data_IF_503583130633
#
_entry.id   IF_503583130633
#
_cell.length_a   1.000
_cell.length_b   1.000
_cell.length_c   1.000
_cell.angle_alpha   90.00
_cell.angle_beta   90.00
_cell.angle_gamma   90.00
#
_symmetry.space_group_name_H-M   'P 1'
#
loop_
_entity.id
_entity.type
_entity.pdbx_description
1 polymer ?
#
# COMPACT_ATOMS: atom_id res chain seq x y z
N UNK A 1 4.55 30.71 -10.20
CA UNK A 1 4.19 30.12 -9.02
C UNK A 1 4.88 28.58 -9.42
N UNK A 2 5.66 27.86 -7.90
CA UNK A 2 6.20 26.57 -8.13
C UNK A 2 4.96 25.68 -8.35
N UNK A 3 4.88 24.19 -8.93
CA UNK A 3 4.07 23.73 -9.00
C UNK A 3 3.47 23.00 -7.88
N UNK A 4 2.44 23.43 -7.23
CA UNK A 4 1.67 22.83 -6.19
C UNK A 4 2.08 21.03 -6.61
N UNK A 5 2.58 20.93 -4.81
CA UNK A 5 3.08 19.09 -4.89
C UNK A 5 1.98 18.54 -5.53
N UNK A 6 1.86 17.61 -6.54
CA UNK A 6 0.34 17.06 -7.61
C UNK A 6 0.47 16.36 -6.11
N UNK A 7 -1.07 15.85 -6.19
CA UNK A 7 -1.89 15.01 -5.63
C UNK A 7 -1.46 13.45 -5.86
N UNK A 8 -1.38 12.80 -4.92
CA UNK A 8 -0.97 11.57 -5.66
C UNK A 8 -2.08 11.14 -6.80
N UNK A 9 -1.78 10.62 -7.86
CA UNK A 9 -2.71 9.72 -8.67
C UNK A 9 -3.49 8.72 -8.22
N UNK A 10 -4.78 8.61 -8.26
CA UNK A 10 -5.22 7.34 -7.58
C UNK A 10 -4.36 6.01 -7.38
N UNK A 11 -3.54 5.58 -8.85
CA UNK A 11 -2.45 4.88 -9.10
C UNK A 11 -1.28 4.63 -7.72
N UNK A 12 -0.69 6.41 -7.85
CA UNK A 12 0.22 6.62 -7.10
C UNK A 12 -0.38 6.20 -5.46
N UNK A 13 -1.54 6.25 -5.56
CA UNK A 13 -2.06 5.98 -3.96
C UNK A 13 -1.73 4.56 -3.44
N UNK A 14 -2.40 3.84 -4.37
CA UNK A 14 -2.08 2.85 -4.01
C UNK A 14 -0.82 1.92 -3.95
N UNK A 15 -0.11 2.40 -4.69
CA UNK A 15 1.64 2.16 -4.60
C UNK A 15 2.19 2.58 -3.69
N UNK A 16 1.69 3.88 -2.91
CA UNK A 16 1.61 4.39 -1.73
C UNK A 16 1.56 3.58 -0.40
N UNK A 17 0.23 2.97 -0.59
CA UNK A 17 -0.20 2.03 0.82
C UNK A 17 0.84 0.34 0.81
N UNK A 18 0.94 0.38 -0.35
CA UNK A 18 1.84 -1.27 -0.47
C UNK A 18 2.77 -0.43 -0.05
N UNK A 19 4.18 0.46 -0.47
CA UNK A 19 5.11 0.44 0.00
C UNK A 19 5.56 1.24 1.81
N UNK A 20 4.07 1.77 2.02
CA UNK A 20 3.99 1.92 3.66
C UNK A 20 4.02 0.69 4.23
N UNK A 21 3.26 -0.28 3.85
CA UNK A 21 2.91 -1.03 4.18
C UNK A 21 4.42 -2.21 4.58
N UNK A 22 5.52 -2.50 3.39
CA UNK A 22 6.75 -2.75 3.22
C UNK A 22 7.18 -2.07 4.21
N UNK A 23 7.80 -0.58 4.53
CA UNK A 23 8.26 -0.19 5.14
C UNK A 23 8.17 0.29 6.28
N UNK A 24 7.00 -0.64 7.05
CA UNK A 24 6.55 -0.49 8.73
C UNK A 24 7.19 -0.46 9.37
N UNK A 25 8.45 -1.32 9.76
CA UNK A 25 9.43 -1.75 10.37
C UNK A 25 10.99 -0.95 10.36
N UNK A 26 11.16 0.18 9.38
CA UNK A 26 12.22 0.69 8.36
C UNK A 26 13.25 0.03 7.30
N UNK A 27 12.54 -1.27 7.24
CA UNK A 27 13.23 -2.53 5.91
C UNK A 27 12.56 -2.93 4.97
N UNK A 28 12.31 -2.65 4.03
CA UNK A 28 11.90 -2.81 3.08
C UNK A 28 12.47 -4.24 2.68
N UNK A 29 12.05 -5.55 2.78
CA UNK A 29 12.41 -6.41 2.00
C UNK A 29 12.40 -7.14 0.43
N UNK A 30 13.37 -7.91 -0.24
CA UNK A 30 13.49 -7.86 -1.75
C UNK A 30 12.29 -7.83 -2.34
N UNK A 31 12.08 -9.17 -1.19
CA UNK A 31 10.56 -9.87 -1.46
C UNK A 31 9.33 -9.08 -2.02
N UNK A 32 9.11 -8.64 -1.07
CA UNK A 32 8.15 -7.26 -0.97
C UNK A 32 8.34 -6.52 -2.28
N UNK A 33 9.21 -5.65 -2.19
CA UNK A 33 9.65 -4.96 -3.69
C UNK A 33 9.51 -5.69 -4.69
N UNK A 34 9.45 -6.98 -5.03
CA UNK A 34 9.36 -7.76 -6.28
C UNK A 34 7.34 -8.04 -6.23
N UNK A 35 7.30 -8.09 -5.09
CA UNK A 35 5.31 -8.35 -5.19
C UNK A 35 4.91 -7.13 -5.76
N UNK A 36 5.13 -6.20 -4.91
CA UNK A 36 4.65 -4.52 -5.39
C UNK A 36 5.07 -4.44 -6.66
N UNK A 37 6.56 -4.57 -7.50
CA UNK A 37 6.23 -4.30 -8.64
C UNK A 37 5.86 -5.72 -9.93
N UNK A 38 5.30 -6.68 -9.17
CA UNK A 38 4.70 -7.81 -10.07
C UNK A 38 3.12 -6.96 -9.92
N UNK A 39 2.83 -6.70 -9.02
CA UNK A 39 1.47 -6.34 -8.84
C UNK A 39 0.60 -5.10 -10.12
N UNK A 40 1.71 -4.62 -9.53
CA UNK A 40 1.82 -3.05 -10.57
C UNK A 40 2.35 -3.59 -11.62
N UNK A 41 2.77 -4.30 -12.35
CA UNK A 41 2.80 -4.95 -13.98
C UNK A 41 1.98 -6.32 -14.41
N UNK A 42 0.97 -6.17 -13.65
CA UNK A 42 0.01 -6.98 -14.00
C UNK A 42 -1.51 -7.28 -13.66
N UNK A 43 -1.72 -6.21 -13.21
CA UNK A 43 -3.38 -5.21 -12.66
C UNK A 43 -3.84 -4.44 -13.47
N UNK A 44 -4.83 -4.82 -13.98
CA UNK A 44 -5.62 -3.82 -15.06
C UNK A 44 -5.52 -2.07 -14.57
N UNK A 45 -5.69 -1.82 -13.43
CA UNK A 45 -5.96 -0.48 -12.53
C UNK A 45 -4.63 0.27 -12.74
N UNK A 46 -3.40 -0.36 -13.19
CA UNK A 46 -2.03 0.08 -13.49
C UNK A 46 -1.55 0.23 -15.00
N UNK A 47 -2.65 -0.66 -15.86
CA UNK A 47 -2.36 -0.33 -17.36
C UNK A 47 -1.39 0.76 -18.07
N UNK A 48 -2.35 1.90 -17.37
CA UNK A 48 -1.46 3.08 -17.72
C UNK A 48 -0.46 4.12 -17.25
N UNK A 49 0.01 3.14 -15.84
CA UNK A 49 0.76 3.52 -14.50
C UNK A 49 2.13 3.59 -15.45
N UNK A 50 2.67 4.70 -14.88
CA UNK A 50 4.16 5.03 -15.24
C UNK A 50 4.95 4.07 -14.18
N UNK A 51 5.92 2.82 -14.11
CA UNK A 51 6.85 2.23 -12.87
C UNK A 51 7.49 2.87 -12.50
N UNK A 52 7.94 4.12 -13.30
CA UNK A 52 9.31 4.88 -13.08
C UNK A 52 8.98 5.70 -11.85
N UNK A 53 7.46 6.18 -11.47
CA UNK A 53 7.03 6.67 -10.64
C UNK A 53 6.92 5.95 -8.97
N UNK A 54 6.80 4.73 -9.07
CA UNK A 54 7.09 3.72 -8.04
C UNK A 54 8.71 4.39 -7.14
N UNK A 55 9.49 4.95 -7.52
CA UNK A 55 10.51 5.63 -6.69
C UNK A 55 10.43 6.55 -6.23
N UNK A 56 9.22 7.56 -6.89
CA UNK A 56 9.08 9.20 -6.51
C UNK A 56 7.80 8.88 -5.44
N UNK A 57 7.19 8.06 -5.24
CA UNK A 57 6.33 7.65 -4.53
C UNK A 57 6.50 6.86 -2.84
N UNK A 58 8.21 6.33 -3.22
CA UNK A 58 9.02 5.49 -2.14
C UNK A 58 8.88 6.41 -1.38
N UNK A 59 10.38 7.47 -2.19
CA UNK A 59 10.46 8.71 -1.63
C UNK A 59 9.52 9.46 -0.46
N UNK A 60 8.13 10.13 -1.34
CA UNK A 60 7.00 10.38 -0.47
C UNK A 60 6.57 9.80 0.18
N UNK A 61 6.80 8.13 0.67
CA UNK A 61 6.26 7.37 1.63
C UNK A 61 7.24 7.84 3.05
N UNK A 62 8.85 7.52 2.75
CA UNK A 62 9.72 7.31 3.25
C UNK A 62 9.64 9.17 4.18
N UNK A 63 9.73 10.23 3.53
CA UNK A 63 10.17 11.18 4.08
C UNK A 63 8.83 11.23 4.94
N UNK A 64 7.42 10.92 4.88
CA UNK A 64 6.63 11.13 5.92
C UNK A 64 6.33 10.16 6.79
N UNK A 65 7.53 8.90 6.51
CA UNK A 65 7.46 8.11 7.79
C UNK A 65 8.87 8.87 9.29
N UNK A 66 9.00 10.07 8.40
CA UNK A 66 10.32 10.71 9.09
C UNK A 66 9.41 12.14 10.40
N UNK A 67 8.17 12.06 9.88
CA UNK A 67 7.70 13.22 10.19
C UNK A 67 6.45 12.54 11.40
N UNK A 68 6.75 13.20 12.63
CA UNK A 68 5.69 13.02 13.92
C UNK A 68 4.36 12.31 13.77
N UNK A 69 3.44 13.12 12.61
CA UNK A 69 1.93 12.85 12.34
C UNK A 69 2.41 12.31 11.10
N UNK A 70 2.93 11.69 10.51
CA UNK A 70 3.53 11.43 8.86
C UNK A 70 2.52 10.14 8.49
N UNK A 71 1.70 9.40 8.91
CA UNK A 71 1.36 8.40 8.69
C UNK A 71 -0.27 8.96 8.89
N UNK A 72 -0.28 10.15 9.61
CA UNK A 72 -1.73 10.33 9.33
C UNK A 72 -1.79 11.72 8.23
N UNK A 73 -0.86 11.95 7.83
CA UNK A 73 -0.71 13.02 6.53
C UNK A 73 -0.99 11.88 5.29
N UNK A 74 -0.68 10.61 5.11
CA UNK A 74 0.10 9.59 4.40
C UNK A 74 -1.70 9.18 4.10
N UNK A 75 -2.24 9.06 5.27
CA UNK A 75 -3.65 8.40 4.77
C UNK A 75 -4.80 9.48 4.49
N UNK A 76 -4.30 10.95 4.93
CA UNK A 76 -5.55 11.65 4.30
C UNK A 76 -4.81 12.23 3.13
N UNK A 77 -3.63 12.05 2.42
CA UNK A 77 -3.15 12.25 0.70
C UNK A 77 -3.95 11.33 0.01
N UNK A 78 -4.11 9.54 0.89
CA UNK A 78 -4.67 8.92 0.20
C UNK A 78 -5.95 8.43 0.14
N UNK A 79 -7.20 9.01 1.34
CA UNK A 79 -7.75 9.74 1.09
C UNK A 79 -8.73 10.27 -0.01
N UNK A 80 -8.00 11.65 -0.08
CA UNK A 80 -8.05 12.99 -1.11
C UNK A 80 -8.04 12.67 -2.25
N UNK A 81 -6.86 11.32 -3.03
CA UNK A 81 -6.49 11.04 -3.91
C UNK A 81 -7.01 9.59 -4.67
N UNK A 82 -7.08 8.97 -3.97
CA UNK A 82 -8.01 7.63 -4.42
C UNK A 82 -9.69 7.78 -3.86
N UNK A 83 -10.35 7.40 -5.32
CA UNK A 83 -11.44 7.17 -5.32
C UNK A 83 -12.29 5.90 -4.50
N UNK A 84 -13.13 6.29 -3.43
CA UNK A 84 -13.39 4.99 -2.69
C UNK A 84 -13.84 3.78 -2.73
N UNK A 85 -13.95 3.62 -3.76
CA UNK A 85 -14.62 1.99 -4.89
C UNK A 85 -13.34 1.34 -4.83
N UNK A 86 -12.27 1.64 -4.55
CA UNK A 86 -11.14 1.50 -4.83
C UNK A 86 -10.15 1.29 -3.09
N UNK A 87 -10.59 1.62 -2.20
CA UNK A 87 -10.67 1.51 -0.98
C UNK A 87 -9.89 -0.35 -0.10
N UNK A 88 -10.95 -1.33 -0.68
CA UNK A 88 -10.66 -2.30 -0.90
C UNK A 88 -9.64 -2.90 -1.61
N UNK A 89 -9.56 -2.18 -2.83
CA UNK A 89 -7.98 -2.30 -3.98
C UNK A 89 -6.81 -1.57 -2.55
N UNK A 90 -6.78 -0.89 -2.44
CA UNK A 90 -5.90 -0.55 -1.40
C UNK A 90 -5.59 -1.40 -0.50
N UNK A 91 -6.35 -1.97 0.50
CA UNK A 91 -6.39 -3.29 1.59
C UNK A 91 -5.50 -4.45 0.84
N UNK A 92 -6.50 -4.85 -0.14
CA UNK A 92 -5.98 -6.01 -0.76
C UNK A 92 -4.59 -6.05 -1.35
N UNK A 93 -3.88 -5.43 -2.19
CA UNK A 93 -2.19 -5.32 -2.48
C UNK A 93 -1.90 -4.68 -1.32
N UNK A 94 -2.04 -4.09 0.12
CA UNK A 94 -1.14 -4.27 1.31
C UNK A 94 -1.15 -5.58 1.74
N UNK A 95 -2.55 -6.36 1.94
CA UNK A 95 -2.55 -7.81 2.29
C UNK A 95 -1.64 -8.44 1.63
N UNK A 96 -1.41 -8.72 0.33
CA UNK A 96 -0.45 -9.55 -0.63
C UNK A 96 0.81 -8.78 -0.59
N UNK A 97 1.41 -7.94 -0.46
CA UNK A 97 2.72 -7.37 0.27
C UNK A 97 2.81 -7.49 1.23
N UNK A 98 2.76 -7.59 2.08
CA UNK A 98 2.87 -7.99 3.47
C UNK A 98 2.87 -9.64 3.43
N UNK A 99 2.29 -10.67 2.84
CA UNK A 99 2.04 -11.59 2.72
C UNK A 99 3.48 -12.42 1.66
N UNK A 100 4.01 -11.29 1.36
CA UNK A 100 5.03 -11.99 -0.22
C UNK A 100 5.99 -12.88 0.77
N UNK A 101 6.61 -12.30 1.81
CA UNK A 101 7.81 -13.67 2.52
C UNK A 101 7.40 -14.74 3.37
N UNK A 102 5.95 -14.63 3.58
CA UNK A 102 5.42 -15.79 4.31
C UNK A 102 5.89 -15.51 6.02
N UNK A 103 6.25 -13.78 6.52
CA UNK A 103 6.39 -13.33 8.01
C UNK A 103 6.06 -12.37 7.98
N UNK A 104 4.61 -12.18 8.47
CA UNK A 104 3.98 -11.14 8.61
C UNK A 104 4.48 -10.60 10.19
N UNK A 105 5.22 -9.04 10.50
CA UNK A 105 5.37 -9.02 11.55
C UNK A 105 4.80 -8.27 12.44
N UNK A 106 4.45 -8.21 13.46
CA UNK A 106 3.56 -6.98 14.23
C UNK A 106 3.33 -5.62 13.88
N UNK A 107 4.95 -4.97 13.37
CA UNK A 107 4.59 -3.42 12.72
C UNK A 107 3.39 -3.60 11.56
N UNK A 108 3.76 -4.46 10.42
CA UNK A 108 2.42 -4.65 9.58
C UNK A 108 1.61 -5.18 9.61
N UNK A 109 1.27 -6.23 10.61
CA UNK A 109 0.16 -6.39 10.90
C UNK A 109 -0.71 -4.75 11.54
N UNK A 110 0.00 -4.28 12.24
CA UNK A 110 -0.77 -3.10 12.90
C UNK A 110 -0.93 -2.09 11.69
N UNK A 111 -0.22 -1.90 10.93
CA UNK A 111 -0.25 -1.18 10.43
C UNK A 111 -1.53 -1.39 8.81
N UNK A 112 -1.71 -2.50 8.91
CA UNK A 112 -2.93 -3.16 8.15
C UNK A 112 -3.66 -3.13 9.06
N UNK A 113 -3.92 -3.07 10.03
CA UNK A 113 -5.51 -2.76 10.94
C UNK A 113 -5.80 -0.90 10.55
N UNK A 114 -4.82 -0.20 10.75
CA UNK A 114 -5.12 1.31 10.79
C UNK A 114 -5.22 1.60 8.90
N UNK A 115 -4.74 0.98 7.91
CA UNK A 115 -5.24 0.69 6.58
C UNK A 115 -6.78 0.50 6.58
N UNK A 116 -7.05 -0.53 6.86
CA UNK A 116 -8.43 -0.94 7.06
C UNK A 116 -9.39 -0.08 8.20
N UNK A 117 -8.92 0.70 9.28
CA UNK A 117 -9.40 2.05 10.16
C UNK A 117 -9.71 2.77 9.15
N UNK A 118 -8.64 3.64 8.70
CA UNK A 118 -8.79 4.57 7.60
C UNK A 118 -9.26 4.73 6.38
N UNK A 119 -9.29 3.28 5.77
CA UNK A 119 -10.45 3.44 4.49
C UNK A 119 -11.64 2.91 4.87
N UNK A 120 -12.33 2.48 6.24
CA UNK A 120 -13.28 2.20 6.27
C UNK A 120 -13.63 1.02 5.80
N UNK A 121 -13.06 0.21 5.86
CA UNK A 121 -12.96 -1.48 5.48
C UNK A 121 -14.09 -2.32 6.02
N UNK A 122 -15.07 -2.81 6.07
CA UNK A 122 -16.33 -3.93 6.59
C UNK A 122 -15.52 -4.53 6.87
N UNK A 123 -15.47 -5.42 8.35
CA UNK A 123 -15.14 -6.54 8.98
C UNK A 123 -14.95 -7.64 7.70
N UNK A 124 -15.88 -7.94 7.31
CA UNK A 124 -16.31 -9.40 6.74
C UNK A 124 -15.13 -9.22 5.11
N UNK A 125 -15.52 -8.16 4.57
CA UNK A 125 -15.04 -7.54 3.79
C UNK A 125 -13.43 -7.98 3.54
N UNK A 126 -12.69 -7.32 4.72
CA UNK A 126 -11.46 -7.39 5.31
C UNK A 126 -10.97 -8.61 5.65
N UNK A 127 -11.55 -9.34 6.30
CA UNK A 127 -11.59 -10.88 6.41
C UNK A 127 -11.24 -11.78 5.33
N UNK A 128 -12.27 -11.63 4.30
CA UNK A 128 -12.30 -11.84 3.15
C UNK A 128 -11.20 -12.15 2.00
N UNK A 129 -11.03 -10.56 2.17
CA UNK A 129 -9.41 -10.24 1.11
C UNK A 129 -8.16 -11.08 2.21
N UNK A 130 -8.22 -10.68 3.58
CA UNK A 130 -6.59 -11.51 4.03
C UNK A 130 -6.59 -12.70 4.11
N UNK A 131 -7.97 -13.53 4.21
CA UNK A 131 -8.44 -15.13 3.52
C UNK A 131 -7.49 -15.61 2.02
N UNK A 132 -7.87 -14.48 1.30
CA UNK A 132 -7.68 -14.39 -0.15
C UNK A 132 -5.90 -14.06 -0.63
N UNK A 133 -5.07 -13.24 0.36
CA UNK A 133 -4.23 -12.93 0.31
C UNK A 133 -2.89 -14.18 0.77
N UNK A 134 -3.74 -14.73 2.00
CA UNK A 134 -2.77 -16.00 2.76
C UNK A 134 -3.35 -17.20 1.72
N UNK A 135 -4.16 -17.33 0.78
CA UNK A 135 -4.35 -18.80 0.16
C UNK A 135 -3.31 -18.92 -1.17
N UNK A 136 -3.27 -17.47 -1.82
CA UNK A 136 -2.35 -17.04 -2.53
C UNK A 136 -0.80 -17.16 -2.18
N UNK A 137 -0.50 -17.16 -0.99
CA UNK A 137 1.05 -16.96 -0.50
C UNK A 137 1.17 -18.18 0.14
N UNK A 138 0.44 -19.24 0.62
CA UNK A 138 1.01 -20.38 0.85
C UNK A 138 1.78 -21.46 0.04
N UNK A 139 2.95 -21.69 0.94
CA UNK A 139 4.29 -22.40 0.63
C UNK A 139 4.47 -23.58 1.27
N UNK A 140 4.65 -24.65 0.54
CA UNK A 140 5.07 -26.09 0.63
C UNK A 140 6.39 -26.27 1.54
#
# INVERSE_FOLDING_TARGET
MPPVPHPLSPQDSLVAVMIAVSAADLHIHTAELVAIQALVNHLPIFAEYDADRIKTVAQTVFDLFEEDDGLDALFGLVRESLPEKLFETAYALACDVAAADGKMAQTELRLLEEIRFELGIDRLHAAAIERGARARHMQL
#
